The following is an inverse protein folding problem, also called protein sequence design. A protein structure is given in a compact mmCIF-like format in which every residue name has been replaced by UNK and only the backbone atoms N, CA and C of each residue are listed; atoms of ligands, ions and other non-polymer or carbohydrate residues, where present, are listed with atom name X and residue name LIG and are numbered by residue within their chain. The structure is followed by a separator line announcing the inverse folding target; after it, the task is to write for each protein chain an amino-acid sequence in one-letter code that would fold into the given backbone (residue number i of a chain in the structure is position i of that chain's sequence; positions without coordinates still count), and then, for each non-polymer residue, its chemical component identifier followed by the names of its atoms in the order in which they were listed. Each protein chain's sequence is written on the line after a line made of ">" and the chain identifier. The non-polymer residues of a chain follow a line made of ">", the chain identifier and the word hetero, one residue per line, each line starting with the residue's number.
data_IF_586654214582
#
_entry.id   IF_586654214582
#
_cell.length_a   1.000
_cell.length_b   1.000
_cell.length_c   1.000
_cell.angle_alpha   90.00
_cell.angle_beta   90.00
_cell.angle_gamma   90.00
#
_symmetry.space_group_name_H-M   'P 1'
#
loop_
_entity.id
_entity.type
_entity.pdbx_description
1 polymer ?
#
# COMPACT_ATOMS: atom_id res chain seq x y z
N UNK A 1 54.33 1.32 2.70
CA UNK A 1 52.72 1.70 3.85
C UNK A 1 51.95 0.82 3.53
N UNK A 2 51.70 0.71 4.52
CA UNK A 2 50.19 -0.42 4.95
C UNK A 2 49.17 0.34 4.87
N UNK A 3 47.69 0.01 4.98
CA UNK A 3 47.11 0.66 5.33
C UNK A 3 45.84 -0.88 6.17
N UNK A 4 46.14 -0.20 7.24
CA UNK A 4 44.96 -1.54 8.37
C UNK A 4 43.75 -0.79 8.59
N UNK A 5 42.72 -1.10 8.20
CA UNK A 5 41.32 -0.91 8.30
C UNK A 5 40.58 -1.99 8.58
N UNK A 6 39.87 -1.42 9.89
CA UNK A 6 38.40 -2.08 10.63
C UNK A 6 37.06 -1.65 10.05
N UNK A 7 36.50 -2.62 8.88
CA UNK A 7 35.62 -2.24 7.81
C UNK A 7 34.15 -2.41 9.13
N UNK A 8 33.35 -1.92 8.44
CA UNK A 8 31.85 -1.68 9.01
C UNK A 8 30.73 -1.06 8.48
N UNK A 9 29.74 -1.48 8.25
CA UNK A 9 28.18 -1.34 7.07
C UNK A 9 28.35 -0.09 6.85
N UNK A 10 28.72 1.36 7.34
CA UNK A 10 29.16 2.29 7.37
C UNK A 10 30.11 2.97 6.53
N UNK A 11 30.71 1.96 5.97
CA UNK A 11 32.02 2.01 5.39
C UNK A 11 31.32 1.37 3.72
N UNK A 12 30.39 0.96 3.65
CA UNK A 12 29.71 0.48 2.06
C UNK A 12 30.08 1.54 1.30
N UNK A 13 29.69 2.74 1.16
CA UNK A 13 30.16 3.69 0.06
C UNK A 13 31.69 4.38 0.00
N UNK A 14 32.79 3.78 0.57
CA UNK A 14 34.35 4.10 1.22
C UNK A 14 34.55 4.19 -0.24
N UNK A 15 35.52 5.23 -0.53
CA UNK A 15 36.51 5.16 -1.65
C UNK A 15 37.72 4.88 -1.44
N UNK A 16 38.82 4.78 -2.11
CA UNK A 16 40.45 4.48 -1.74
C UNK A 16 40.89 4.84 -2.85
N UNK A 17 42.28 5.87 -2.13
CA UNK A 17 43.06 6.31 -3.87
C UNK A 17 44.46 6.23 -2.22
N UNK A 18 45.60 5.88 -3.43
CA UNK A 18 46.97 6.44 -2.71
C UNK A 18 47.36 8.08 -3.24
N UNK A 19 48.08 8.73 -2.52
CA UNK A 19 48.76 9.84 -2.96
C UNK A 19 50.07 9.64 -2.22
N UNK A 20 51.09 10.34 -3.21
CA UNK A 20 52.52 10.48 -2.96
C UNK A 20 52.39 11.96 -3.27
N UNK A 21 53.29 12.09 -2.20
CA UNK A 21 54.12 13.98 -1.97
C UNK A 21 55.79 13.92 -2.50
N UNK A 22 56.51 14.86 -3.09
CA UNK A 22 57.52 14.58 -2.91
C UNK A 22 58.01 16.08 -3.33
N UNK A 23 58.88 16.19 -3.12
CA UNK A 23 59.97 18.12 -3.40
C UNK A 23 60.70 17.84 -4.61
N UNK A 24 60.73 18.68 -5.35
CA UNK A 24 61.07 19.32 -6.72
C UNK A 24 62.15 20.46 -6.66
N UNK A 25 62.97 20.70 -7.26
CA UNK A 25 63.90 21.17 -7.19
C UNK A 25 63.30 22.64 -7.39
N UNK A 26 64.24 23.90 -6.65
CA UNK A 26 63.51 24.74 -6.58
C UNK A 26 62.13 25.28 -5.41
N UNK A 27 62.14 24.40 -4.99
CA UNK A 27 61.44 24.14 -3.22
C UNK A 27 59.95 23.79 -4.27
N UNK A 28 59.19 23.40 -5.37
CA UNK A 28 58.00 23.02 -5.05
C UNK A 28 57.93 21.83 -4.80
N UNK A 29 56.15 21.78 -4.54
CA UNK A 29 56.31 20.59 -4.37
C UNK A 29 55.52 19.24 -5.62
N UNK A 30 55.27 18.56 -5.62
CA UNK A 30 54.78 17.63 -6.70
C UNK A 30 53.96 16.14 -6.05
N UNK A 31 52.63 16.21 -6.08
CA UNK A 31 51.82 15.44 -5.75
C UNK A 31 51.01 14.62 -6.84
N UNK A 32 51.32 13.25 -6.86
CA UNK A 32 51.03 12.29 -7.82
C UNK A 32 49.86 11.01 -7.24
N UNK A 33 48.69 10.47 -7.50
CA UNK A 33 47.64 10.30 -7.10
C UNK A 33 46.96 9.13 -7.74
N UNK A 34 47.32 7.88 -7.27
CA UNK A 34 46.44 6.48 -7.58
C UNK A 34 45.11 6.89 -8.54
N UNK A 35 44.82 6.11 -9.35
CA UNK A 35 43.24 5.65 -9.63
C UNK A 35 42.56 5.56 -8.46
N UNK A 36 41.24 6.06 -8.03
CA UNK A 36 40.36 5.30 -7.27
C UNK A 36 39.86 4.06 -7.10
N UNK A 37 39.63 3.59 -6.18
CA UNK A 37 39.06 1.67 -5.89
C UNK A 37 37.82 1.70 -4.73
N UNK A 38 37.04 1.05 -5.26
CA UNK A 38 35.38 0.97 -4.35
C UNK A 38 36.23 -0.44 -3.67
N UNK A 39 35.56 -0.54 -2.47
CA UNK A 39 35.49 -1.64 -1.85
C UNK A 39 34.51 -2.48 -2.06
N UNK A 40 33.75 -3.82 -2.38
CA UNK A 40 32.61 -3.99 -2.23
C UNK A 40 32.38 -4.39 -0.45
N UNK A 41 31.93 -4.27 0.23
CA UNK A 41 31.81 -4.55 1.74
C UNK A 41 30.14 -5.76 1.83
N UNK A 42 30.53 -7.17 2.12
CA UNK A 42 29.63 -8.22 2.58
C UNK A 42 29.16 -8.20 3.50
N UNK A 43 27.80 -7.70 4.18
CA UNK A 43 27.06 -7.45 5.83
C UNK A 43 26.11 -8.13 5.42
N UNK A 44 25.56 -8.45 6.80
CA UNK A 44 23.84 -9.05 6.86
C UNK A 44 23.10 -7.93 6.63
N UNK A 45 21.93 -8.17 6.37
CA UNK A 45 20.76 -8.05 6.72
C UNK A 45 20.76 -7.42 8.21
N UNK A 46 20.13 -6.04 8.42
CA UNK A 46 19.58 -5.75 9.48
C UNK A 46 18.45 -4.65 10.12
N UNK A 47 18.21 -4.49 8.54
CA UNK A 47 16.50 -3.61 8.76
C UNK A 47 15.77 -4.55 7.33
N UNK A 48 14.19 -4.38 7.33
CA UNK A 48 13.54 -5.00 6.23
C UNK A 48 12.67 -3.89 6.11
N UNK A 49 12.03 -3.88 4.99
CA UNK A 49 11.28 -2.65 4.88
C UNK A 49 9.97 -3.56 4.01
N UNK A 50 8.77 -3.40 4.38
CA UNK A 50 7.84 -3.78 3.46
C UNK A 50 6.84 -2.41 3.52
N UNK A 51 5.96 -2.95 2.31
CA UNK A 51 5.35 -1.94 2.09
C UNK A 51 4.34 -2.40 0.72
N UNK A 52 2.92 -1.70 0.37
CA UNK A 52 1.98 -2.17 -0.54
C UNK A 52 1.95 -0.71 -1.17
N UNK A 53 2.21 -0.99 -2.62
CA UNK A 53 2.60 -0.36 -4.08
C UNK A 53 1.31 -0.04 -4.70
N UNK A 54 1.09 1.27 -5.69
CA UNK A 54 -0.06 1.71 -6.24
C UNK A 54 -0.27 0.59 -7.11
N UNK A 55 -1.62 0.68 -7.43
CA UNK A 55 -3.10 1.38 -6.77
C UNK A 55 -3.48 1.13 -5.52
N UNK A 56 -3.19 2.40 -4.85
CA UNK A 56 -4.03 2.27 -3.20
C UNK A 56 -4.38 3.90 -3.09
N UNK A 57 -5.69 4.05 -2.23
CA UNK A 57 -6.24 5.51 -1.85
C UNK A 57 -5.17 5.92 -1.14
N UNK A 58 -5.57 7.32 -0.59
CA UNK A 58 -5.19 8.66 0.33
C UNK A 58 -5.09 7.44 1.62
N UNK A 59 -5.96 6.82 2.20
CA UNK A 59 -6.32 5.89 3.07
C UNK A 59 -5.34 4.53 3.20
N UNK A 60 -5.20 4.13 1.74
CA UNK A 60 -4.14 2.96 1.79
C UNK A 60 -5.24 1.65 1.27
N UNK A 61 -6.54 2.07 1.28
CA UNK A 61 -7.62 0.85 0.52
C UNK A 61 -6.99 0.84 -0.97
N UNK A 62 -7.42 -0.93 -1.05
CA UNK A 62 -7.35 -1.48 -2.92
C UNK A 62 -8.77 -1.50 -3.13
N UNK A 63 -8.96 -1.06 -4.44
CA UNK A 63 -10.00 -1.41 -4.68
C UNK A 63 -10.42 -2.80 -5.58
N UNK A 64 -11.13 -3.61 -5.12
CA UNK A 64 -12.24 -5.19 -5.53
C UNK A 64 -11.94 -4.67 -6.88
N UNK A 65 -10.70 -6.11 -7.37
CA UNK A 65 -10.53 -6.42 -8.44
C UNK A 65 -9.24 -5.49 -9.14
N UNK A 66 -8.66 -4.45 -8.51
CA UNK A 66 -7.62 -4.32 -8.92
C UNK A 66 -6.45 -5.00 -8.73
N UNK A 67 -5.18 -5.14 -9.57
CA UNK A 67 -3.72 -5.28 -8.82
C UNK A 67 -3.52 -4.73 -8.43
N UNK A 68 -2.82 -5.38 -7.24
CA UNK A 68 -1.44 -4.34 -6.20
C UNK A 68 0.15 -4.80 -6.14
N UNK A 69 0.88 -4.55 -5.88
CA UNK A 69 2.26 -4.97 -5.86
C UNK A 69 2.75 -4.60 -4.28
N UNK A 70 3.27 -5.51 -3.93
CA UNK A 70 3.80 -6.00 -2.88
C UNK A 70 5.31 -5.82 -2.64
N UNK A 71 5.90 -4.63 -2.20
CA UNK A 71 7.49 -4.54 -1.92
C UNK A 71 8.06 -4.79 -0.51
N UNK A 72 9.48 -5.57 -0.58
CA UNK A 72 10.13 -6.07 0.51
C UNK A 72 11.43 -5.88 -0.20
N UNK A 73 12.43 -5.33 0.83
CA UNK A 73 13.32 -4.73 0.71
C UNK A 73 14.40 -4.95 2.23
N UNK A 74 15.34 -5.94 2.02
CA UNK A 74 16.56 -5.78 3.22
C UNK A 74 17.89 -4.75 3.16
N UNK A 75 18.62 -4.59 3.75
CA UNK A 75 19.51 -3.64 3.72
C UNK A 75 20.74 -4.11 3.49
N UNK A 76 20.87 -5.60 3.57
CA UNK A 76 22.11 -6.43 3.55
C UNK A 76 22.94 -6.64 1.90
N UNK A 77 23.82 -6.50 1.78
CA UNK A 77 24.56 -7.03 0.89
C UNK A 77 25.54 -8.19 1.06
N UNK A 78 25.21 -9.13 -0.36
CA UNK A 78 24.45 -8.96 -1.16
C UNK A 78 23.06 -8.89 -0.64
N UNK A 79 21.95 -8.82 -1.58
CA UNK A 79 20.32 -9.06 -1.03
C UNK A 79 20.39 -10.38 -1.22
N UNK A 80 19.19 -10.74 -0.13
CA UNK A 80 19.07 -12.37 0.22
C UNK A 80 18.11 -12.53 -0.48
N UNK A 81 16.79 -13.93 -0.50
CA UNK A 81 15.84 -14.32 -1.05
C UNK A 81 14.73 -13.75 0.07
N UNK A 82 13.61 -12.95 -0.50
CA UNK A 82 12.32 -12.64 -0.05
C UNK A 82 11.75 -13.61 -0.12
N UNK A 83 10.39 -13.88 1.32
CA UNK A 83 9.40 -14.65 1.48
C UNK A 83 8.63 -13.99 1.50
N UNK A 84 7.77 -13.45 0.45
CA UNK A 84 6.15 -13.29 0.87
C UNK A 84 5.00 -14.18 1.72
N UNK A 85 4.08 -13.89 2.69
CA UNK A 85 3.29 -14.13 3.02
C UNK A 85 2.13 -13.96 3.48
N UNK A 86 1.06 -14.56 3.79
CA UNK A 86 -0.38 -14.11 4.62
C UNK A 86 -0.36 -14.44 5.64
N UNK A 87 -0.37 -13.41 6.92
CA UNK A 87 -1.41 -14.11 8.02
C UNK A 87 -2.21 -14.47 8.09
N UNK A 88 -2.77 -15.88 8.94
CA UNK A 88 -4.22 -16.18 8.66
C UNK A 88 -4.11 -17.12 10.21
N UNK A 89 -4.68 -16.51 10.94
CA UNK A 89 -5.11 -17.71 12.00
C UNK A 89 -3.84 -17.85 13.12
N UNK A 90 -2.99 -16.47 12.85
CA UNK A 90 -1.42 -16.22 13.78
C UNK A 90 -0.59 -17.36 12.62
N UNK A 91 -0.99 -17.99 11.58
CA UNK A 91 0.20 -19.36 11.15
C UNK A 91 0.13 -18.34 9.72
N UNK A 92 1.55 -18.54 9.47
CA UNK A 92 1.90 -18.05 7.74
C UNK A 92 1.75 -18.52 6.77
N UNK A 93 0.83 -18.35 6.19
CA UNK A 93 1.06 -18.77 4.39
C UNK A 93 1.90 -18.32 3.48
N UNK A 94 2.93 -19.21 2.97
CA UNK A 94 3.30 -18.30 1.89
C UNK A 94 3.07 -18.29 0.83
N UNK A 95 3.38 -16.70 0.04
CA UNK A 95 2.38 -16.83 -1.42
C UNK A 95 3.72 -16.66 -2.03
N UNK A 96 4.98 -16.58 -2.22
CA UNK A 96 5.61 -15.94 -3.12
C UNK A 96 7.19 -16.15 -2.29
N UNK A 97 8.06 -16.67 -2.91
CA UNK A 97 9.65 -16.47 -2.55
C UNK A 97 10.19 -16.46 -3.54
N UNK A 98 10.88 -15.21 -3.73
CA UNK A 98 11.93 -14.64 -4.73
C UNK A 98 13.13 -13.64 -4.70
N UNK A 99 14.05 -12.66 -5.80
CA UNK A 99 15.08 -12.36 -5.49
C UNK A 99 14.87 -10.59 -5.74
N UNK A 100 13.78 -10.33 -6.66
CA UNK A 100 13.59 -9.30 -6.90
C UNK A 100 12.64 -8.04 -5.71
N UNK A 101 12.11 -9.19 -4.93
CA UNK A 101 11.56 -8.79 -3.60
C UNK A 101 10.33 -7.47 -3.96
N UNK A 102 9.20 -8.14 -5.00
CA UNK A 102 8.24 -8.15 -5.47
C UNK A 102 7.44 -8.92 -5.34
N UNK A 103 6.51 -8.56 -5.39
CA UNK A 103 4.96 -9.84 -5.63
C UNK A 103 3.52 -9.07 -5.85
N UNK A 104 2.72 -8.95 -7.26
CA UNK A 104 2.06 -8.90 -7.76
C UNK A 104 0.63 -9.51 -7.28
N UNK A 105 -0.41 -9.05 -6.85
CA UNK A 105 -1.24 -9.50 -6.58
C UNK A 105 -2.52 -9.48 -7.83
N UNK A 106 -2.82 -9.91 -8.74
CA UNK A 106 -3.88 -9.48 -9.51
C UNK A 106 -5.41 -9.89 -8.96
N UNK A 107 -6.56 -8.85 -9.30
CA UNK A 107 -7.83 -9.14 -9.60
C UNK A 107 -8.32 -9.12 -7.68
N UNK A 108 -7.35 -8.35 -6.86
CA UNK A 108 -7.79 -8.84 -5.55
C UNK A 108 -9.03 -8.93 -5.03
N UNK A 109 -9.80 -9.50 -4.22
CA UNK A 109 -11.23 -10.09 -3.69
C UNK A 109 -10.99 -9.45 -2.12
N UNK A 110 -12.10 -8.55 -1.85
CA UNK A 110 -12.52 -8.43 -0.63
C UNK A 110 -12.13 -9.04 0.54
N UNK A 111 -12.34 -10.59 0.35
CA UNK A 111 -12.35 -11.85 0.98
C UNK A 111 -10.29 -12.33 1.32
N UNK A 112 -9.32 -11.37 0.20
CA UNK A 112 -8.41 -11.35 0.69
C UNK A 112 -7.63 -10.32 1.43
N UNK A 113 -9.02 -9.63 2.08
CA UNK A 113 -8.06 -8.40 3.08
C UNK A 113 -7.56 -8.96 4.17
N UNK A 114 -6.22 -8.20 4.72
CA UNK A 114 -6.13 -8.97 5.69
C UNK A 114 -4.49 -8.62 6.33
N UNK A 115 -3.57 -9.17 6.65
CA UNK A 115 -2.30 -9.12 6.98
C UNK A 115 -1.53 -9.69 6.73
N UNK A 116 -0.54 -8.73 5.78
CA UNK A 116 0.02 -9.63 4.37
C UNK A 116 2.01 -9.30 5.36
N UNK A 117 3.11 -10.26 4.54
CA UNK A 117 3.81 -9.99 5.05
C UNK A 117 5.45 -10.46 4.62
N UNK A 118 6.12 -9.61 5.03
CA UNK A 118 7.79 -10.04 3.94
C UNK A 118 8.58 -10.81 4.90
N UNK A 119 9.60 -11.66 4.68
CA UNK A 119 10.87 -12.18 5.74
C UNK A 119 12.01 -12.25 4.55
N UNK A 120 12.87 -11.63 5.32
CA UNK A 120 14.66 -12.31 4.52
C UNK A 120 15.21 -13.49 5.16
N UNK A 121 15.09 -14.38 4.73
CA UNK A 121 16.16 -15.67 5.05
C UNK A 121 17.49 -15.03 4.94
N UNK A 122 17.98 -14.12 5.53
CA UNK A 122 19.42 -14.12 5.75
C UNK A 122 20.43 -15.15 7.15
N UNK A 123 20.69 -16.29 7.19
CA UNK A 123 21.44 -16.96 8.58
C UNK A 123 22.57 -16.27 8.85
N UNK A 124 23.22 -15.34 8.23
CA UNK A 124 24.42 -14.88 8.56
C UNK A 124 24.10 -13.15 9.66
N UNK A 125 22.94 -13.14 9.86
CA UNK A 125 22.03 -12.03 10.36
C UNK A 125 22.28 -12.24 12.06
N UNK A 126 22.36 -11.65 12.83
CA UNK A 126 22.22 -11.65 13.88
C UNK A 126 20.72 -12.39 14.77
N UNK A 127 20.78 -13.41 15.59
CA UNK A 127 19.76 -14.16 16.18
C UNK A 127 18.67 -12.78 16.74
N UNK A 128 19.14 -12.04 16.86
CA UNK A 128 18.22 -10.49 17.65
C UNK A 128 17.26 -10.08 17.04
N UNK A 129 17.76 -10.39 15.39
CA UNK A 129 17.58 -9.37 14.17
C UNK A 129 16.05 -9.49 13.71
N UNK A 130 15.56 -8.71 13.92
CA UNK A 130 14.04 -8.56 13.33
C UNK A 130 13.96 -8.47 11.40
N UNK A 131 13.91 -9.83 10.95
CA UNK A 131 13.92 -10.16 9.59
C UNK A 131 12.68 -9.96 9.06
N UNK A 132 11.11 -9.97 9.49
CA UNK A 132 10.48 -10.14 9.34
C UNK A 132 9.34 -8.32 9.37
N UNK A 133 8.38 -7.95 8.17
CA UNK A 133 7.20 -7.12 8.39
C UNK A 133 6.65 -7.50 8.34
N UNK A 134 4.92 -6.83 8.43
CA UNK A 134 4.05 -7.13 8.11
C UNK A 134 2.90 -5.89 7.83
N UNK A 135 2.21 -5.57 6.54
CA UNK A 135 1.20 -4.50 6.61
C UNK A 135 0.22 -4.72 6.78
N UNK A 136 -1.06 -4.17 6.87
CA UNK A 136 -2.36 -4.58 6.84
C UNK A 136 -2.91 -4.16 5.31
N UNK A 137 -3.71 -4.91 4.96
CA UNK A 137 -4.40 -4.61 3.45
C UNK A 137 -5.99 -4.46 3.18
N UNK A 138 -6.59 -4.23 3.51
CA UNK A 138 -7.54 -3.78 3.12
C UNK A 138 -8.44 -3.29 1.48
N UNK A 139 -9.02 -4.20 1.37
CA UNK A 139 -10.20 -4.11 0.02
C UNK A 139 -10.89 -3.59 0.19
N UNK A 140 -11.21 -2.35 -0.56
CA UNK A 140 -12.54 -1.67 -1.04
C UNK A 140 -13.32 -2.23 -1.97
N UNK A 141 -14.23 -2.51 -1.19
CA UNK A 141 -15.76 -3.06 -2.33
C UNK A 141 -17.18 -1.54 -2.02
N UNK A 142 -18.02 -2.30 -2.76
CA UNK A 142 -18.67 -1.73 -3.13
C UNK A 142 -19.69 -2.54 -3.74
N UNK A 143 -20.94 -3.25 -3.10
CA UNK A 143 -22.39 -4.31 -3.22
C UNK A 143 -23.49 -3.02 -4.41
N UNK A 144 -24.07 -3.72 -4.71
CA UNK A 144 -25.40 -3.17 -5.59
C UNK A 144 -26.33 -2.25 -4.57
N UNK A 145 -26.86 -1.24 -5.02
CA UNK A 145 -27.82 -0.88 -4.09
C UNK A 145 -28.95 -1.30 -4.52
N UNK A 146 -29.90 -1.76 -3.37
CA UNK A 146 -30.98 -2.03 -3.23
C UNK A 146 -32.01 -1.07 -2.27
N UNK A 147 -32.89 -0.97 -2.94
CA UNK A 147 -34.24 0.26 -2.69
C UNK A 147 -35.35 -1.03 -1.93
N UNK A 148 -36.06 -0.33 -0.71
CA UNK A 148 -36.73 -1.08 -0.29
C UNK A 148 -38.55 -0.97 -1.25
N UNK A 149 -38.31 -0.37 -2.35
CA UNK A 149 -39.51 -0.35 -3.47
C UNK A 149 -38.98 -0.73 -4.86
N UNK A 150 -40.01 -1.12 -5.84
CA UNK A 150 -39.43 -1.40 -7.09
C UNK A 150 -39.20 0.03 -7.75
N UNK A 151 -38.93 -0.73 -8.98
CA UNK A 151 -38.53 0.62 -10.23
C UNK A 151 -39.58 1.88 -10.38
N UNK A 152 -40.26 1.13 -9.91
CA UNK A 152 -42.19 2.31 -9.85
C UNK A 152 -43.03 2.39 -9.02
N UNK A 153 -42.60 3.50 -8.11
CA UNK A 153 -43.69 3.51 -7.49
C UNK A 153 -44.45 4.77 -7.31
N UNK A 154 -46.11 3.97 -7.55
CA UNK A 154 -47.34 4.80 -7.73
C UNK A 154 -47.81 4.91 -6.30
N UNK A 155 -48.63 6.20 -6.25
CA UNK A 155 -49.34 6.54 -4.67
C UNK A 155 -50.51 7.71 -5.57
N UNK A 156 -51.22 7.69 -4.67
CA UNK A 156 -52.26 8.51 -4.40
C UNK A 156 -51.62 10.02 -3.99
N UNK A 157 -52.51 11.20 -4.33
CA UNK A 157 -52.59 12.42 -3.33
C UNK A 157 -52.89 12.73 -2.40
N UNK A 158 -51.91 13.02 -1.64
CA UNK A 158 -51.65 13.48 -0.52
C UNK A 158 -51.53 12.16 0.63
N UNK A 159 -50.98 10.93 0.00
CA UNK A 159 -50.30 9.88 0.96
C UNK A 159 -48.86 10.53 1.24
N UNK A 160 -48.90 9.83 2.25
CA UNK A 160 -47.03 9.73 3.08
C UNK A 160 -46.64 8.65 2.75
N UNK A 161 -45.06 8.24 2.83
CA UNK A 161 -44.34 6.99 2.54
C UNK A 161 -43.05 7.36 2.53
N UNK A 162 -42.32 6.12 2.85
CA UNK A 162 -40.88 6.09 3.11
C UNK A 162 -40.30 4.84 2.25
N UNK A 163 -38.79 5.18 1.59
CA UNK A 163 -38.57 4.70 0.52
C UNK A 163 -36.91 4.46 1.44
N UNK A 164 -36.34 3.51 1.59
CA UNK A 164 -35.18 3.02 1.78
C UNK A 164 -34.34 2.58 1.27
N UNK A 165 -32.95 3.14 0.86
CA UNK A 165 -31.98 2.46 -0.11
C UNK A 165 -30.65 1.87 1.06
N UNK A 166 -30.79 0.66 0.80
CA UNK A 166 -29.13 -0.06 1.50
C UNK A 166 -28.71 -0.47 0.38
N UNK A 167 -26.83 -0.27 1.14
CA UNK A 167 -25.73 -0.79 -0.15
C UNK A 167 -24.98 -1.35 1.38
N UNK A 168 -23.54 -2.26 0.82
CA UNK A 168 -22.91 -2.97 1.40
C UNK A 168 -21.82 -2.29 0.90
N UNK A 169 -20.74 -2.08 1.48
CA UNK A 169 -19.73 -1.54 1.38
C UNK A 169 -18.73 -1.11 2.43
N UNK A 170 -17.32 -1.25 1.82
CA UNK A 170 -16.28 -1.19 3.11
C UNK A 170 -15.52 -0.48 2.00
N UNK A 171 -14.64 0.79 2.78
CA UNK A 171 -15.41 1.78 3.72
C UNK A 171 -16.54 1.66 3.68
N UNK A 172 -17.56 2.03 4.84
CA UNK A 172 -18.75 2.69 5.17
C UNK A 172 -19.54 3.65 3.84
N UNK A 173 -20.49 3.10 2.90
CA UNK A 173 -20.83 4.15 1.80
C UNK A 173 -21.48 5.51 2.49
N UNK A 174 -20.97 6.58 2.53
CA UNK A 174 -22.62 7.25 2.75
C UNK A 174 -23.34 7.63 1.63
N UNK A 175 -24.48 7.58 2.11
CA UNK A 175 -25.88 7.73 1.14
C UNK A 175 -25.90 9.14 1.31
N UNK A 176 -27.27 9.76 -0.15
CA UNK A 176 -27.81 10.60 -0.42
C UNK A 176 -28.64 10.58 -0.97
N UNK A 177 -29.76 11.04 -1.02
CA UNK A 177 -30.98 11.53 -2.20
C UNK A 177 -31.00 12.44 -2.48
N UNK A 178 -31.27 12.59 -4.31
CA UNK A 178 -31.70 13.44 -5.27
C UNK A 178 -33.18 13.29 -5.71
N UNK A 179 -33.90 14.72 -6.25
CA UNK A 179 -35.14 14.46 -6.77
C UNK A 179 -34.73 15.50 -8.04
N UNK A 180 -34.59 15.06 -9.68
CA UNK A 180 -34.02 15.33 -10.80
C UNK A 180 -33.10 16.43 -10.67
N UNK A 181 -32.30 15.69 -9.93
CA UNK A 181 -30.87 15.99 -9.18
C UNK A 181 -30.77 17.54 -8.42
N UNK A 182 -31.56 17.46 -7.78
CA UNK A 182 -31.56 18.22 -6.85
C UNK A 182 -31.16 17.45 -5.59
N UNK A 183 -30.44 17.70 -4.62
CA UNK A 183 -30.04 16.97 -3.54
C UNK A 183 -31.42 17.37 -3.06
N UNK A 184 -32.00 15.84 -1.62
CA UNK A 184 -33.42 15.98 -0.98
C UNK A 184 -32.69 15.84 1.02
N UNK A 185 -31.44 14.80 1.08
CA UNK A 185 -30.75 14.67 1.82
C UNK A 185 -29.58 13.77 2.13
N UNK A 186 -29.05 13.90 2.80
CA UNK A 186 -28.02 12.85 3.87
C UNK A 186 -28.80 11.62 4.42
N UNK A 187 -28.12 10.32 4.40
CA UNK A 187 -28.79 9.06 4.83
C UNK A 187 -29.97 7.94 3.96
N UNK A 188 -29.78 7.19 4.63
CA UNK A 188 -30.58 6.20 4.07
C UNK A 188 -31.95 5.98 3.50
N UNK A 189 -32.60 7.11 4.01
CA UNK A 189 -34.69 6.78 4.34
C UNK A 189 -34.79 7.97 3.37
N UNK A 190 -35.22 8.02 2.25
CA UNK A 190 -35.96 8.83 2.33
C UNK A 190 -37.93 9.20 2.87
N UNK A 191 -38.09 10.49 3.21
CA UNK A 191 -39.30 10.30 3.73
C UNK A 191 -40.21 11.56 2.38
N UNK A 192 -41.06 10.79 2.08
CA UNK A 192 -42.26 11.79 1.38
C UNK A 192 -43.22 12.06 2.10
N UNK A 193 -44.11 13.17 2.61
CA UNK A 193 -45.41 13.17 3.02
C UNK A 193 -46.27 14.20 2.09
N UNK A 194 -47.41 14.15 2.57
CA UNK A 194 -48.36 15.00 1.73
C UNK A 194 -48.49 15.21 0.29
N UNK A 195 -48.48 14.24 -0.87
CA UNK A 195 -48.09 14.20 -1.77
C UNK A 195 -48.48 15.15 -2.88
N UNK A 196 -48.08 15.67 -3.82
CA UNK A 196 -48.87 16.51 -5.19
C UNK A 196 -48.81 16.62 -6.10
N UNK A 197 -48.68 16.81 -7.22
CA UNK A 197 -48.47 16.62 -8.51
C UNK A 197 -47.23 17.24 -8.73
N UNK A 198 -46.15 17.76 -7.96
CA UNK A 198 -44.89 18.52 -8.10
C UNK A 198 -44.28 17.54 -7.06
N UNK A 199 -44.58 16.43 -6.64
CA UNK A 199 -43.91 15.46 -6.25
C UNK A 199 -43.44 14.37 -6.68
N UNK A 200 -44.20 14.06 -8.75
CA UNK A 200 -43.18 13.70 -9.57
C UNK A 200 -42.39 13.72 -9.90
N UNK A 201 -41.53 12.95 -10.00
CA UNK A 201 -40.30 13.47 -10.93
C UNK A 201 -39.13 11.55 -10.89
N UNK A 202 -37.67 12.16 -10.85
CA UNK A 202 -37.24 10.73 -10.34
C UNK A 202 -36.22 11.17 -9.40
N UNK A 203 -36.38 10.25 -8.62
CA UNK A 203 -35.45 10.31 -7.15
C UNK A 203 -34.60 9.30 -7.19
N UNK A 204 -33.46 9.65 -7.02
CA UNK A 204 -32.08 8.51 -6.85
C UNK A 204 -31.41 8.53 -5.67
N UNK A 205 -30.85 7.23 -4.92
CA UNK A 205 -29.97 7.03 -4.21
C UNK A 205 -28.79 7.23 -4.61
N UNK A 206 -27.75 8.14 -4.01
CA UNK A 206 -26.08 8.00 -4.57
C UNK A 206 -25.56 7.43 -3.41
N UNK A 207 -24.64 6.15 -3.76
CA UNK A 207 -23.44 5.60 -3.10
C UNK A 207 -22.30 6.58 -3.27
N UNK A 208 -21.37 7.06 -1.93
CA UNK A 208 -20.10 7.65 -1.87
C UNK A 208 -19.37 6.82 -0.70
N UNK A 209 -18.15 6.48 -1.62
CA UNK A 209 -16.86 6.27 -0.65
C UNK A 209 -16.18 7.16 -0.23
N UNK A 210 -16.07 7.17 0.97
CA UNK A 210 -14.87 8.14 1.46
C UNK A 210 -13.70 8.05 0.63
N UNK A 211 -13.01 9.12 0.52
CA UNK A 211 -11.52 9.11 -0.42
C UNK A 211 -10.45 9.11 0.32
#
# INVERSE_FOLDING_TARGET
>A
STLYLRLRKAHRDASFHCSVSYNLPMGRRGRLDSPVFHLTLHYPTENVDFWVGSPSTTEGWVREGDSVQLFCRGDGNPSMEYVFFRLQDKQENVLKTNLEGNLTLEGVQRGQSGTYGCRVEDYDAAEDAVLSRTAERRVAYLDPLELSTGEELSLHLGNSTTVNCSVQGLPTPALRWTKDFVPLGNGPTLSLSSLTFDSAGTYVCEASMPT
#
